data_IF_370153575497
#
_entry.id   IF_370153575497
#
_cell.length_a   1.000
_cell.length_b   1.000
_cell.length_c   1.000
_cell.angle_alpha   90.00
_cell.angle_beta   90.00
_cell.angle_gamma   90.00
#
_symmetry.space_group_name_H-M   'P 1'
#
loop_
_entity.id
_entity.type
_entity.pdbx_description
1 polymer ?
#
# COMPACT_ATOMS: atom_id res chain seq x y z
N UNK A 1 -40.17 -6.45 14.95
CA UNK A 1 -39.21 -5.16 14.85
C UNK A 1 -38.14 -5.56 14.48
N UNK A 2 -37.75 -4.65 13.09
CA UNK A 2 -36.61 -4.93 12.39
C UNK A 2 -36.31 -3.86 12.05
N UNK A 3 -35.41 -3.21 11.54
CA UNK A 3 -34.47 -2.83 10.63
C UNK A 3 -34.38 -0.73 10.64
N UNK A 4 -33.51 -1.13 12.08
CA UNK A 4 -33.16 0.84 12.06
C UNK A 4 -31.45 1.08 12.53
N UNK A 5 -31.09 -0.65 12.32
CA UNK A 5 -29.85 -0.01 12.79
C UNK A 5 -29.04 -0.18 11.46
N UNK A 6 -29.15 -0.44 10.08
CA UNK A 6 -28.47 -0.02 9.23
C UNK A 6 -28.05 1.27 8.52
N UNK A 7 -28.85 2.42 9.14
CA UNK A 7 -29.30 3.92 8.57
C UNK A 7 -28.13 4.59 8.92
N UNK A 8 -27.00 4.49 9.65
CA UNK A 8 -25.69 4.89 10.00
C UNK A 8 -24.60 4.24 9.62
N UNK A 9 -24.71 2.79 8.79
CA UNK A 9 -23.71 2.65 7.85
C UNK A 9 -22.89 3.17 6.67
N UNK A 10 -21.91 3.62 6.69
CA UNK A 10 -21.58 3.81 5.02
C UNK A 10 -21.42 2.97 4.37
N UNK A 11 -22.36 3.20 2.83
CA UNK A 11 -22.62 2.16 1.76
C UNK A 11 -21.29 2.73 0.92
N UNK A 12 -20.86 1.78 0.25
CA UNK A 12 -19.51 1.82 -0.61
C UNK A 12 -20.02 2.86 -1.97
N UNK A 13 -21.19 3.53 -2.17
CA UNK A 13 -21.26 4.88 -2.86
C UNK A 13 -20.88 5.80 -1.92
N UNK A 14 -20.79 5.95 -0.71
CA UNK A 14 -20.75 6.94 0.20
C UNK A 14 -19.34 7.02 0.22
N UNK A 15 -18.66 5.96 0.47
CA UNK A 15 -17.04 6.30 0.75
C UNK A 15 -16.49 6.27 -0.35
N UNK A 16 -17.05 6.59 -1.58
CA UNK A 16 -16.56 6.53 -2.84
C UNK A 16 -16.84 7.61 -3.79
N UNK A 17 -18.10 8.78 -3.34
CA UNK A 17 -18.42 9.51 -3.82
C UNK A 17 -18.94 10.67 -3.11
N UNK A 18 -18.49 10.38 -1.65
CA UNK A 18 -18.94 11.77 -0.66
C UNK A 18 -17.66 12.68 -1.17
N UNK A 19 -17.88 14.02 -0.84
CA UNK A 19 -16.62 14.90 -0.51
C UNK A 19 -16.43 14.17 1.21
N UNK A 20 -14.94 14.93 1.30
CA UNK A 20 -14.11 14.27 2.57
C UNK A 20 -14.85 15.34 3.94
N UNK A 21 -15.18 16.00 3.47
CA UNK A 21 -15.70 16.73 5.05
C UNK A 21 -17.13 15.95 5.70
N UNK A 22 -17.93 15.76 4.19
CA UNK A 22 -19.07 15.26 4.77
C UNK A 22 -19.22 13.51 5.27
N UNK A 23 -18.11 13.12 4.17
CA UNK A 23 -17.41 11.41 4.84
C UNK A 23 -17.09 11.45 5.97
N UNK A 24 -16.04 12.60 6.36
CA UNK A 24 -15.70 12.41 7.71
C UNK A 24 -16.89 12.68 8.91
N UNK A 25 -17.80 13.64 8.90
CA UNK A 25 -19.14 14.18 9.61
C UNK A 25 -19.51 12.57 9.88
N UNK A 26 -19.81 11.90 8.75
CA UNK A 26 -21.03 10.46 8.68
C UNK A 26 -20.02 9.57 9.34
N UNK A 27 -18.38 9.55 9.08
CA UNK A 27 -17.73 8.56 9.85
C UNK A 27 -17.81 8.44 11.48
N UNK A 28 -17.70 10.01 12.17
CA UNK A 28 -18.08 10.57 13.25
C UNK A 28 -19.67 9.68 14.25
N UNK A 29 -20.68 10.02 12.97
CA UNK A 29 -21.74 8.97 13.47
C UNK A 29 -21.74 7.86 13.58
N UNK A 30 -20.99 6.68 12.92
CA UNK A 30 -20.92 5.56 13.33
C UNK A 30 -20.91 5.18 14.56
N UNK A 31 -22.02 4.15 14.59
CA UNK A 31 -22.01 3.28 15.58
C UNK A 31 -20.57 2.84 16.80
N UNK A 32 -20.54 3.74 17.88
CA UNK A 32 -19.13 2.92 18.87
C UNK A 32 -19.10 1.87 18.73
N UNK A 33 -20.10 0.85 19.18
CA UNK A 33 -20.04 -0.72 18.95
C UNK A 33 -20.33 -1.41 17.94
N UNK A 34 -19.32 -1.81 17.15
CA UNK A 34 -19.61 -2.83 16.08
C UNK A 34 -19.34 -4.41 16.41
N UNK A 35 -20.22 -5.32 15.87
CA UNK A 35 -20.00 -6.48 15.97
C UNK A 35 -19.00 -6.95 14.78
N UNK A 36 -18.31 -8.18 15.27
CA UNK A 36 -16.88 -8.56 14.25
C UNK A 36 -17.65 -8.25 12.77
N UNK A 37 -18.72 -9.14 12.34
CA UNK A 37 -19.23 -9.24 11.34
C UNK A 37 -19.40 -7.70 10.63
N UNK A 38 -19.87 -6.92 12.02
CA UNK A 38 -20.59 -5.45 10.94
C UNK A 38 -18.97 -5.29 10.70
N UNK A 39 -18.02 -4.90 11.83
CA UNK A 39 -16.61 -4.70 10.69
C UNK A 39 -15.74 -5.77 9.71
N UNK A 40 -15.94 -6.02 9.52
CA UNK A 40 -15.72 -7.48 8.10
C UNK A 40 -16.16 -6.57 7.10
N UNK A 41 -17.77 -6.78 6.85
CA UNK A 41 -19.00 -6.56 6.05
C UNK A 41 -18.06 -4.63 5.63
N UNK A 42 -17.63 -3.75 6.89
CA UNK A 42 -17.42 -2.58 6.76
C UNK A 42 -16.28 -2.57 5.76
N UNK A 43 -15.43 -3.58 6.57
CA UNK A 43 -13.55 -4.01 5.78
C UNK A 43 -13.54 -4.16 4.61
N UNK A 44 -14.50 -4.91 3.63
CA UNK A 44 -14.59 -4.56 2.52
C UNK A 44 -14.95 -3.91 1.37
N UNK A 45 -16.00 -3.23 2.02
CA UNK A 45 -16.73 -2.03 1.68
C UNK A 45 -15.20 -0.58 1.32
N UNK A 46 -14.10 -0.75 2.52
CA UNK A 46 -13.38 0.21 2.86
C UNK A 46 -12.45 -0.09 1.87
N UNK A 47 -12.35 -1.32 1.97
CA UNK A 47 -11.27 -1.98 0.81
C UNK A 47 -11.02 -1.49 -0.80
N UNK A 48 -12.17 -1.63 -0.80
CA UNK A 48 -13.01 -1.55 -2.44
C UNK A 48 -12.66 0.36 -2.68
N UNK A 49 -12.74 1.03 -2.10
CA UNK A 49 -12.96 2.59 -1.33
C UNK A 49 -11.49 3.01 -1.91
N UNK A 50 -10.87 2.21 -0.95
CA UNK A 50 -9.56 2.31 -1.47
C UNK A 50 -8.70 2.33 -1.98
N UNK A 51 -8.87 1.19 -2.89
CA UNK A 51 -8.12 0.63 -3.92
C UNK A 51 -8.82 1.93 -4.85
N UNK A 52 -9.90 2.05 -5.27
CA UNK A 52 -10.09 3.26 -6.16
C UNK A 52 -9.22 4.71 -5.72
N UNK A 53 -9.46 4.52 -4.68
CA UNK A 53 -8.67 6.22 -4.19
C UNK A 53 -7.45 6.18 -4.90
N UNK A 54 -6.81 4.53 -4.45
CA UNK A 54 -5.54 4.46 -4.85
C UNK A 54 -5.33 4.49 -6.28
N UNK A 55 -5.96 4.13 -7.16
CA UNK A 55 -5.88 3.89 -8.59
C UNK A 55 -5.98 5.70 -9.02
N UNK A 56 -6.88 6.50 -8.58
CA UNK A 56 -7.31 7.60 -9.44
C UNK A 56 -6.28 8.86 -8.30
N UNK A 57 -5.55 8.40 -7.33
CA UNK A 57 -4.44 9.62 -6.96
C UNK A 57 -5.47 10.36 -5.59
N UNK A 58 -6.75 9.78 -4.79
CA UNK A 58 -7.03 10.55 -4.17
C UNK A 58 -6.40 10.47 -2.60
N UNK A 59 -5.91 11.78 -2.67
CA UNK A 59 -4.56 11.61 -1.67
C UNK A 59 -5.36 11.93 -0.37
N UNK A 60 -6.40 13.17 -0.41
CA UNK A 60 -7.47 13.22 1.01
C UNK A 60 -7.75 12.22 1.58
N UNK A 61 -8.84 11.61 0.89
CA UNK A 61 -9.15 9.88 1.36
C UNK A 61 -8.48 9.22 1.82
N UNK A 62 -7.49 8.88 0.86
CA UNK A 62 -6.04 7.96 1.19
C UNK A 62 -6.19 8.14 2.94
N UNK A 63 -5.41 9.57 3.04
CA UNK A 63 -5.26 10.04 4.56
C UNK A 63 -6.37 9.81 5.46
N UNK A 64 -7.91 9.89 4.45
CA UNK A 64 -8.46 10.21 5.44
C UNK A 64 -8.70 8.17 6.14
N UNK A 65 -8.52 7.66 5.18
CA UNK A 65 -8.70 5.98 5.58
C UNK A 65 -7.68 5.33 6.13
N UNK A 66 -6.52 6.14 6.22
CA UNK A 66 -4.87 5.81 6.77
C UNK A 66 -5.10 6.26 8.51
N UNK A 67 -5.72 7.69 8.41
CA UNK A 67 -5.31 8.42 9.77
C UNK A 67 -6.52 9.01 10.19
N UNK A 68 -7.33 9.11 9.26
CA UNK A 68 -8.56 10.37 9.76
C UNK A 68 -9.74 9.06 10.20
N UNK A 69 -9.90 7.45 10.63
CA UNK A 69 -10.90 7.16 10.56
C UNK A 69 -11.31 7.65 12.49
N UNK A 70 -12.10 7.40 12.86
CA UNK A 70 -12.77 7.28 14.22
C UNK A 70 -12.01 5.60 14.51
N UNK A 71 -11.82 5.85 15.98
CA UNK A 71 -11.06 5.11 17.06
C UNK A 71 -11.80 3.67 17.06
N UNK A 72 -13.28 3.33 16.45
CA UNK A 72 -14.19 2.38 16.65
C UNK A 72 -13.31 1.81 15.07
N UNK A 73 -13.37 1.85 13.66
CA UNK A 73 -12.88 1.89 12.85
C UNK A 73 -11.16 1.54 12.32
N UNK A 74 -10.26 1.92 13.68
CA UNK A 74 -8.63 1.64 13.88
C UNK A 74 -8.78 -0.21 12.95
N UNK A 75 -8.94 -0.69 12.97
CA UNK A 75 -8.31 -1.84 12.81
C UNK A 75 -9.15 -2.07 11.37
N UNK A 76 -10.15 -1.12 10.64
CA UNK A 76 -9.94 -1.17 9.08
C UNK A 76 -8.97 -0.50 8.90
N UNK A 77 -8.15 0.22 9.26
CA UNK A 77 -6.98 1.29 8.66
C UNK A 77 -5.65 0.44 8.26
N UNK A 78 -5.89 -0.03 9.27
CA UNK A 78 -4.50 -1.19 9.96
C UNK A 78 -4.71 -1.91 8.52
N UNK A 79 -5.66 -3.01 8.50
CA UNK A 79 -5.89 -3.19 7.25
C UNK A 79 -5.84 -2.85 5.73
N UNK A 80 -6.21 -1.88 5.76
CA UNK A 80 -6.07 -1.26 4.61
C UNK A 80 -4.31 -0.71 4.27
N UNK A 81 -3.86 -0.36 5.23
CA UNK A 81 -2.53 -0.50 5.16
C UNK A 81 -1.67 -1.36 4.44
N UNK A 82 -1.98 -2.53 5.40
CA UNK A 82 -1.48 -3.40 4.45
C UNK A 82 -1.75 -4.62 3.22
N UNK A 83 -2.70 -3.87 2.86
CA UNK A 83 -3.66 -4.30 1.45
C UNK A 83 -2.71 -3.56 0.46
N UNK A 84 -1.61 -5.11 0.12
CA UNK A 84 -0.59 -4.96 -1.18
C UNK A 84 -1.51 -4.62 -2.39
N UNK A 85 -2.56 -5.41 -2.99
CA UNK A 85 -3.33 -5.05 -3.73
C UNK A 85 -3.48 -3.57 -4.08
N UNK A 86 -3.74 -2.33 -3.18
CA UNK A 86 -4.09 -1.18 -2.91
C UNK A 86 -2.73 -0.38 -3.60
N UNK A 87 -1.45 -0.84 -3.64
CA UNK A 87 -0.25 -0.73 -4.08
C UNK A 87 -0.27 -0.97 -5.77
N UNK A 88 -1.00 -2.24 -6.31
CA UNK A 88 -1.01 -2.23 -7.63
C UNK A 88 -1.85 -1.57 -8.22
N UNK A 89 -3.16 -1.25 -7.41
CA UNK A 89 -3.87 -0.13 -8.11
C UNK A 89 -3.00 1.20 -8.47
N UNK A 90 -2.35 1.69 -7.33
CA UNK A 90 -1.67 2.99 -7.54
C UNK A 90 -0.82 2.94 -8.18
N UNK A 91 0.00 1.75 -8.69
CA UNK A 91 0.88 2.10 -9.52
C UNK A 91 0.58 1.17 -11.05
N UNK A 92 -0.92 0.87 -11.55
CA UNK A 92 -1.32 1.25 -12.81
C UNK A 92 -2.03 2.18 -12.80
N UNK A 93 -2.08 3.02 -12.14
CA UNK A 93 -2.90 4.42 -11.97
C UNK A 93 -1.65 5.51 -12.06
N UNK A 94 -0.26 4.90 -11.93
CA UNK A 94 0.87 6.08 -12.18
C UNK A 94 0.79 6.94 -10.84
N UNK A 95 0.22 6.39 -9.92
CA UNK A 95 -0.01 7.29 -8.72
C UNK A 95 1.17 7.41 -7.71
N UNK A 96 2.70 7.89 -7.94
CA UNK A 96 3.78 7.70 -7.60
C UNK A 96 3.98 8.21 -5.92
N UNK A 97 2.87 9.64 -6.07
CA UNK A 97 2.89 9.86 -4.45
C UNK A 97 2.05 9.15 -3.86
N UNK A 98 1.03 8.22 -3.76
CA UNK A 98 0.24 7.90 -2.91
C UNK A 98 1.20 6.32 -2.72
N UNK A 99 1.67 5.23 -3.85
CA UNK A 99 2.80 4.88 -3.36
C UNK A 99 3.91 5.17 -2.18
N UNK A 100 4.86 6.45 -2.68
CA UNK A 100 5.06 7.14 -1.35
C UNK A 100 4.62 6.39 -0.26
N UNK A 101 3.77 7.30 -0.11
CA UNK A 101 2.43 7.78 0.89
C UNK A 101 2.31 6.24 1.91
N UNK A 102 1.77 5.39 1.17
CA UNK A 102 1.63 3.73 1.86
C UNK A 102 2.95 3.30 1.83
N UNK A 103 3.65 3.23 1.33
CA UNK A 103 5.38 2.71 1.66
C UNK A 103 5.88 3.07 3.16
N UNK A 104 5.77 4.29 2.86
CA UNK A 104 6.51 5.00 4.00
C UNK A 104 5.86 4.52 5.35
N UNK A 105 4.65 4.44 5.51
CA UNK A 105 3.48 3.73 6.72
C UNK A 105 3.87 2.22 7.13
N UNK A 106 4.25 1.44 5.40
CA UNK A 106 4.18 0.13 5.67
C UNK A 106 5.15 0.04 6.96
N UNK A 107 5.09 -1.12 7.67
CA UNK A 107 6.12 -1.79 8.54
C UNK A 107 6.94 -2.81 7.52
N UNK A 108 8.56 -2.93 7.40
CA UNK A 108 9.90 -2.96 6.83
C UNK A 108 9.13 -4.50 6.02
N UNK A 109 8.38 -5.10 7.67
CA UNK A 109 8.00 -6.67 6.76
C UNK A 109 7.09 -6.39 6.16
N UNK A 110 6.02 -5.60 5.65
CA UNK A 110 5.23 -5.40 4.87
C UNK A 110 5.49 -5.29 3.70
N UNK A 111 6.47 -3.69 3.84
CA UNK A 111 7.24 -3.36 2.59
C UNK A 111 8.24 -4.15 1.99
N UNK A 112 9.50 -4.75 2.16
CA UNK A 112 10.35 -5.38 1.98
C UNK A 112 9.80 -7.09 2.07
N UNK A 113 9.03 -7.43 2.91
CA UNK A 113 8.69 -8.93 2.93
C UNK A 113 10.26 -9.43 3.21
N UNK A 114 10.09 -10.74 3.10
CA UNK A 114 11.63 -11.55 2.77
C UNK A 114 12.29 -11.71 1.49
N UNK A 115 11.74 -10.43 0.67
CA UNK A 115 11.98 -10.66 -0.90
C UNK A 115 13.57 -9.76 -1.26
N UNK A 116 14.49 -10.01 -0.24
CA UNK A 116 15.91 -8.91 -0.70
C UNK A 116 15.99 -8.73 -1.70
N UNK A 117 15.71 -10.18 -2.71
CA UNK A 117 16.34 -9.56 -3.87
C UNK A 117 15.67 -9.47 -5.00
N UNK A 118 14.58 -9.02 -4.84
CA UNK A 118 13.49 -7.90 -5.19
C UNK A 118 14.06 -6.12 -5.30
N UNK A 119 14.58 -6.29 -3.91
CA UNK A 119 15.19 -5.04 -3.24
C UNK A 119 16.59 -4.82 -4.10
N UNK A 120 16.88 -5.84 -4.79
CA UNK A 120 18.68 -5.48 -5.33
C UNK A 120 18.09 -5.40 -6.41
N UNK A 121 17.13 -5.88 -7.26
CA UNK A 121 16.72 -6.10 -8.86
C UNK A 121 16.14 -4.22 -8.96
N UNK A 122 15.47 -3.67 -8.05
CA UNK A 122 15.09 -2.47 -8.23
C UNK A 122 16.29 -1.50 -8.08
N UNK A 123 17.68 -1.73 -7.10
CA UNK A 123 18.53 -0.87 -7.03
C UNK A 123 19.21 -1.28 -8.68
N UNK A 124 19.50 -2.01 -8.55
CA UNK A 124 20.49 -2.67 -10.12
C UNK A 124 19.33 -2.23 -11.37
N UNK A 125 18.44 -1.94 -11.19
CA UNK A 125 17.52 -1.46 -12.51
C UNK A 125 17.36 0.48 -12.56
N UNK A 126 17.37 0.71 -11.02
CA UNK A 126 17.84 2.67 -10.97
C UNK A 126 19.25 2.66 -11.18
N UNK A 127 20.33 1.76 -11.31
CA UNK A 127 21.51 2.55 -11.57
C UNK A 127 21.74 2.01 -12.97
N UNK A 128 21.56 1.33 -13.70
CA UNK A 128 21.51 0.75 -15.03
C UNK A 128 20.10 1.98 -15.73
N UNK A 129 19.71 2.57 -14.90
CA UNK A 129 18.82 3.82 -16.02
C UNK A 129 19.47 5.03 -15.43
N UNK A 130 20.18 5.46 -14.73
CA UNK A 130 21.12 6.16 -14.60
C UNK A 130 21.96 6.41 -15.42
N UNK A 131 22.95 5.21 -15.98
CA UNK A 131 23.63 5.19 -16.63
C UNK A 131 23.24 5.40 -18.46
N UNK A 132 21.96 5.27 -18.46
CA UNK A 132 21.02 5.51 -19.41
C UNK A 132 21.25 4.64 -20.51
N UNK A 133 21.55 2.74 -19.50
CA UNK A 133 21.17 0.96 -20.13
C UNK A 133 19.52 1.75 -19.86
N UNK A 134 18.48 0.91 -21.21
CA UNK A 134 17.38 0.30 -21.31
C UNK A 134 17.18 -1.12 -20.27
N UNK A 135 16.32 -0.89 -19.63
CA UNK A 135 16.03 -2.18 -18.42
C UNK A 135 15.02 -2.97 -18.99
N UNK A 136 14.25 -1.61 -18.89
CA UNK A 136 12.24 -1.78 -18.93
C UNK A 136 11.77 -2.32 -20.16
N UNK A 137 12.53 -3.52 -20.88
CA UNK A 137 12.40 -4.35 -22.05
C UNK A 137 13.68 -5.56 -22.22
N UNK A 138 14.14 -6.21 -21.01
CA UNK A 138 14.97 -7.20 -20.78
C UNK A 138 13.41 -7.72 -20.16
N UNK A 139 12.93 -9.07 -20.20
CA UNK A 139 12.50 -10.00 -19.06
C UNK A 139 14.24 -10.71 -18.88
N UNK A 140 15.21 -10.27 -18.17
CA UNK A 140 16.22 -10.40 -17.66
C UNK A 140 15.56 -11.33 -16.39
N UNK A 141 15.12 -12.32 -16.84
CA UNK A 141 15.33 -13.60 -15.46
C UNK A 141 15.20 -13.51 -13.88
N UNK A 142 14.25 -12.29 -13.78
CA UNK A 142 13.55 -11.70 -12.20
C UNK A 142 12.22 -12.56 -12.39
N UNK A 143 12.22 -13.85 -12.66
CA UNK A 143 10.96 -14.49 -12.08
C UNK A 143 10.50 -14.39 -10.45
N UNK A 144 10.10 -13.26 -10.49
CA UNK A 144 9.66 -13.58 -9.02
C UNK A 144 8.53 -14.71 -9.26
N UNK A 145 8.49 -15.06 -8.13
CA UNK A 145 8.12 -17.06 -7.69
C UNK A 145 6.67 -16.04 -8.06
N UNK A 146 5.41 -17.12 -7.61
CA UNK A 146 3.75 -16.52 -7.60
C UNK A 146 3.45 -15.85 -5.81
N UNK A 147 4.82 -16.07 -5.46
CA UNK A 147 4.74 -15.48 -4.08
C UNK A 147 5.48 -13.85 -4.20
N UNK A 148 5.66 -13.66 -5.84
CA UNK A 148 5.33 -12.02 -6.21
C UNK A 148 4.55 -10.50 -5.67
N UNK A 149 3.30 -11.39 -4.51
CA UNK A 149 2.39 -10.53 -4.00
C UNK A 149 2.92 -10.84 -2.20
N UNK A 150 4.09 -11.36 -2.08
CA UNK A 150 4.61 -11.26 -1.05
C UNK A 150 4.91 -10.18 -0.13
N UNK A 151 5.15 -9.32 -0.99
CA UNK A 151 5.69 -7.65 -0.25
C UNK A 151 4.95 -6.40 -1.22
N UNK A 152 4.99 -5.12 -0.79
CA UNK A 152 4.61 -4.05 -1.40
C UNK A 152 5.64 -3.62 -2.66
N UNK A 153 6.41 -4.09 -2.87
CA UNK A 153 7.85 -3.39 -3.43
C UNK A 153 8.04 -4.78 -4.57
N UNK A 154 7.80 -6.23 -4.34
CA UNK A 154 7.91 -6.83 -5.54
C UNK A 154 6.30 -7.05 -7.11
N UNK A 155 5.56 -5.83 -5.94
CA UNK A 155 4.03 -5.28 -6.39
C UNK A 155 4.79 -4.10 -7.74
N UNK A 156 5.26 -3.28 -7.15
CA UNK A 156 5.49 -2.03 -7.64
C UNK A 156 6.31 -2.35 -8.78
N UNK A 157 7.46 -2.83 -8.61
CA UNK A 157 8.21 -3.32 -9.32
C UNK A 157 7.93 -4.15 -10.48
N UNK A 158 7.00 -5.12 -10.29
CA UNK A 158 6.29 -5.62 -11.59
C UNK A 158 5.69 -4.80 -12.42
N UNK A 159 4.50 -3.94 -11.47
CA UNK A 159 4.24 -2.93 -12.53
C UNK A 159 5.03 -2.09 -12.90
N UNK A 160 5.73 -1.41 -13.01
CA UNK A 160 6.84 -0.64 -13.14
C UNK A 160 7.41 -1.19 -14.80
N UNK A 161 8.27 -2.77 -14.44
CA UNK A 161 8.41 -3.22 -16.20
C UNK A 161 7.53 -3.11 -16.83
N UNK A 162 6.13 -3.62 -16.36
CA UNK A 162 4.94 -3.57 -17.78
C UNK A 162 4.31 -2.08 -17.78
N UNK A 163 4.12 -1.00 -17.63
CA UNK A 163 4.24 0.19 -17.54
C UNK A 163 5.36 1.03 -18.20
N UNK A 164 6.40 0.49 -18.22
CA UNK A 164 7.49 1.33 -18.39
C UNK A 164 7.37 2.06 -17.66
N UNK A 165 7.86 2.72 -16.36
CA UNK A 165 7.60 3.48 -15.87
C UNK A 165 8.48 3.71 -14.64
N UNK A 166 9.55 4.66 -14.76
CA UNK A 166 10.77 4.61 -14.05
C UNK A 166 10.21 5.48 -12.55
N UNK A 167 9.39 6.49 -12.59
CA UNK A 167 8.97 6.78 -11.27
C UNK A 167 8.42 6.35 -10.29
N UNK A 168 7.88 4.88 -10.74
CA UNK A 168 7.29 3.86 -10.02
C UNK A 168 8.36 3.36 -8.75
N UNK A 169 9.70 3.44 -9.43
CA UNK A 169 10.68 2.26 -9.15
C UNK A 169 12.01 3.52 -8.51
N UNK A 170 11.71 4.40 -8.85
CA UNK A 170 12.43 5.54 -8.56
C UNK A 170 11.99 6.13 -6.59
N UNK A 171 10.59 6.56 -6.66
CA UNK A 171 10.28 6.75 -5.16
C UNK A 171 10.61 5.52 -4.55
N UNK A 172 10.67 4.18 -4.42
CA UNK A 172 11.22 3.07 -3.40
C UNK A 172 12.70 3.25 -3.25
N UNK A 173 13.31 4.29 -3.74
CA UNK A 173 14.80 3.79 -3.79
C UNK A 173 15.55 4.23 -2.46
N UNK A 174 14.74 5.54 -1.84
CA UNK A 174 15.72 5.87 -0.44
C UNK A 174 14.93 4.71 0.74
N UNK A 175 13.49 3.74 0.53
CA UNK A 175 13.23 3.16 0.99
C UNK A 175 13.76 1.77 1.51
N UNK A 176 14.45 1.51 -0.12
CA UNK A 176 15.06 0.05 -0.07
C UNK A 176 16.59 0.09 0.68
N UNK A 177 17.19 1.34 0.31
CA UNK A 177 18.75 1.79 1.08
C UNK A 177 18.51 1.94 2.58
N UNK A 178 17.53 2.37 3.03
CA UNK A 178 17.09 2.29 5.05
C UNK A 178 16.98 1.10 5.10
N UNK A 179 16.45 0.39 4.15
CA UNK A 179 15.55 -0.90 4.91
C UNK A 179 17.17 -1.89 4.88
N UNK A 180 17.60 -1.85 3.72
CA UNK A 180 19.18 -2.56 3.76
C UNK A 180 19.78 -2.38 4.68
N UNK A 181 20.21 -1.34 4.41
CA UNK A 181 21.15 -0.69 5.97
C UNK A 181 20.74 -1.19 7.27
N UNK A 182 19.94 -0.95 7.45
CA UNK A 182 19.16 -1.89 9.09
C UNK A 182 19.63 -3.25 8.72
N UNK A 183 19.09 -4.23 7.92
CA UNK A 183 19.20 -5.53 7.89
C UNK A 183 20.72 -5.95 8.45
N UNK A 184 21.95 -4.83 7.56
CA UNK A 184 22.85 -5.01 7.28
C UNK A 184 23.93 -4.88 8.85
N UNK A 185 23.24 -3.79 9.16
CA UNK A 185 23.04 -3.38 10.48
C UNK A 185 22.82 -4.21 11.54
N UNK A 186 21.71 -5.29 11.81
CA UNK A 186 21.33 -6.35 12.33
C UNK A 186 22.21 -7.58 12.09
N UNK A 187 22.42 -7.82 11.23
CA UNK A 187 23.53 -8.89 10.68
C UNK A 187 25.01 -8.67 11.39
N UNK A 188 25.28 -7.79 11.40
CA UNK A 188 26.18 -7.76 11.70
C UNK A 188 26.80 -7.38 13.51
N UNK A 189 25.49 -6.79 14.26
CA UNK A 189 25.39 -6.98 15.47
C UNK A 189 25.09 -8.56 15.94
N UNK A 190 24.64 -9.55 15.56
CA UNK A 190 25.01 -10.67 15.63
C UNK A 190 25.46 -11.77 15.34
N UNK A 191 26.46 -11.07 14.45
CA UNK A 191 27.39 -12.01 13.84
C UNK A 191 28.92 -11.87 14.95
N UNK A 192 28.83 -11.02 15.38
CA UNK A 192 29.54 -10.18 16.43
C UNK A 192 29.46 -11.15 17.87
N UNK A 193 28.43 -11.95 17.91
CA UNK A 193 27.83 -12.44 19.39
C UNK A 193 28.01 -13.70 19.27
N UNK A 194 28.33 -14.70 18.58
CA UNK A 194 28.57 -16.06 18.15
C UNK A 194 30.50 -16.10 18.26
#
# INVERSE_FOLDING_TARGET
>A
MGDNQNSNMPSESDLNCLPIVTLKQMLETTPRMLTSHQLDALGFKFQKAFRRACLSGEMDRIKLFLEGLPDQLTPISKRLLADRTALSWAAHGGQVAVIDYICFRQHDSDFMGYDYDAGLAVLAALDALREGRSILGEKDGVEFSDDAASSSMAVVYQVAIETKSLDLIAVLEDRIAAALDQQIAYQMRHRNRG
#
